data_IF_373412248467
#
_entry.id   IF_373412248467
#
_cell.length_a   1.000
_cell.length_b   1.000
_cell.length_c   1.000
_cell.angle_alpha   90.00
_cell.angle_beta   90.00
_cell.angle_gamma   90.00
#
_symmetry.space_group_name_H-M   'P 1'
#
loop_
_entity.id
_entity.type
_entity.pdbx_description
1 polymer ?
#
# COMPACT_ATOMS: atom_id res chain seq x y z
N UNK A 1 9.30 -17.90 21.18
CA UNK A 1 9.76 -19.37 22.08
C UNK A 1 9.69 -18.63 23.30
N UNK A 2 9.78 -17.71 23.91
CA UNK A 2 9.78 -17.67 25.46
C UNK A 2 8.47 -17.32 25.85
N UNK A 3 7.72 -18.24 25.76
CA UNK A 3 6.41 -18.66 25.66
C UNK A 3 5.59 -19.56 25.65
N UNK A 4 6.87 -20.54 25.41
CA UNK A 4 6.59 -22.07 25.48
C UNK A 4 5.82 -22.26 23.98
N UNK A 5 5.79 -22.23 22.83
CA UNK A 5 5.56 -22.08 21.99
C UNK A 5 6.59 -23.22 21.10
N UNK A 6 6.02 -23.98 20.01
CA UNK A 6 6.92 -24.69 18.93
C UNK A 6 6.61 -23.98 18.06
N UNK A 7 7.82 -23.10 16.68
CA UNK A 7 7.63 -23.11 15.52
C UNK A 7 7.83 -24.15 14.62
N UNK A 8 7.07 -24.93 14.28
CA UNK A 8 7.52 -26.20 13.45
C UNK A 8 7.50 -25.67 12.15
N UNK A 9 7.05 -24.37 11.30
CA UNK A 9 7.55 -24.23 10.15
C UNK A 9 7.03 -22.83 9.81
N UNK A 10 7.89 -22.00 8.73
CA UNK A 10 7.57 -20.68 8.28
C UNK A 10 7.28 -21.05 6.38
N UNK A 11 6.19 -20.34 5.94
CA UNK A 11 5.96 -20.23 4.98
C UNK A 11 6.51 -19.11 4.26
N UNK A 12 7.22 -18.75 3.27
CA UNK A 12 7.75 -17.17 2.73
C UNK A 12 8.51 -17.73 2.09
N UNK A 13 8.77 -16.80 1.04
CA UNK A 13 9.33 -16.30 -0.47
C UNK A 13 10.28 -15.68 -0.22
N UNK A 14 10.46 -14.41 1.03
CA UNK A 14 11.30 -13.74 0.87
C UNK A 14 12.78 -13.92 1.92
N UNK A 15 13.54 -13.84 0.96
CA UNK A 15 15.53 -14.65 1.59
C UNK A 15 15.59 -14.25 2.75
N UNK A 16 15.36 -12.74 2.84
CA UNK A 16 15.72 -12.28 4.57
C UNK A 16 14.99 -13.12 5.56
N UNK A 17 13.91 -13.25 5.35
CA UNK A 17 12.96 -13.87 6.16
C UNK A 17 13.52 -15.81 6.59
N UNK A 18 13.68 -16.10 5.19
CA UNK A 18 14.40 -17.26 5.16
C UNK A 18 15.90 -17.16 5.68
N UNK A 19 16.39 -17.02 5.79
CA UNK A 19 18.12 -16.38 6.31
C UNK A 19 17.78 -16.75 7.90
N UNK A 20 16.91 -15.58 8.39
CA UNK A 20 16.31 -15.50 9.95
C UNK A 20 15.97 -16.66 10.66
N UNK A 21 14.70 -17.48 9.63
CA UNK A 21 14.49 -18.58 10.03
C UNK A 21 15.46 -19.87 10.02
N UNK A 22 16.42 -19.89 9.40
CA UNK A 22 17.49 -20.84 8.87
C UNK A 22 18.57 -20.38 10.09
N UNK A 23 18.64 -19.44 10.80
CA UNK A 23 19.55 -19.29 11.83
C UNK A 23 18.89 -19.98 13.29
N UNK A 24 17.56 -20.18 13.18
CA UNK A 24 16.76 -19.86 14.34
C UNK A 24 16.39 -21.38 14.20
N UNK A 25 17.02 -22.14 13.25
CA UNK A 25 16.45 -23.70 13.28
C UNK A 25 15.03 -24.25 12.54
N UNK A 26 14.32 -23.16 12.45
CA UNK A 26 12.87 -23.46 11.79
C UNK A 26 12.92 -23.25 10.33
N UNK A 27 11.91 -24.34 9.93
CA UNK A 27 12.05 -25.08 8.46
C UNK A 27 11.61 -23.88 8.07
N UNK A 28 11.85 -23.33 6.70
CA UNK A 28 11.35 -22.10 6.01
C UNK A 28 10.83 -23.07 4.33
N UNK A 29 9.34 -22.75 4.32
CA UNK A 29 9.30 -23.79 2.80
C UNK A 29 8.32 -22.41 2.01
N UNK A 30 9.15 -22.57 0.58
CA UNK A 30 8.68 -21.48 -0.14
C UNK A 30 6.82 -21.89 -0.91
N UNK A 31 6.49 -22.52 -0.39
CA UNK A 31 5.21 -23.18 -1.47
C UNK A 31 4.23 -23.62 -0.82
N UNK A 32 2.67 -23.53 -0.81
CA UNK A 32 1.49 -24.34 -0.17
C UNK A 32 1.82 -25.68 -0.41
N UNK A 33 2.12 -25.98 -1.56
CA UNK A 33 1.86 -27.38 -1.85
C UNK A 33 3.17 -27.98 -1.23
N UNK A 34 4.41 -27.68 -0.78
CA UNK A 34 5.26 -28.10 0.19
C UNK A 34 5.11 -28.20 1.55
N UNK A 35 3.81 -27.38 2.27
CA UNK A 35 3.85 -27.00 3.70
C UNK A 35 2.41 -28.18 3.85
N UNK A 36 1.58 -28.26 2.91
CA UNK A 36 0.27 -29.82 3.11
C UNK A 36 1.15 -30.85 3.31
N UNK A 37 1.90 -31.09 2.77
CA UNK A 37 2.66 -32.54 3.25
C UNK A 37 3.20 -32.61 4.63
N UNK A 38 3.76 -31.80 4.85
CA UNK A 38 4.30 -31.50 6.21
C UNK A 38 3.24 -31.51 7.86
N UNK A 39 2.56 -30.46 7.25
CA UNK A 39 1.07 -30.58 8.12
C UNK A 39 0.17 -31.84 8.19
N UNK A 40 0.19 -32.54 6.89
CA UNK A 40 -0.18 -34.02 7.19
C UNK A 40 0.30 -35.06 8.46
N UNK A 41 1.88 -34.68 8.41
CA UNK A 41 2.94 -35.29 8.58
C UNK A 41 3.24 -35.14 10.17
N UNK A 42 2.85 -33.73 10.43
CA UNK A 42 2.99 -33.24 11.70
C UNK A 42 1.59 -32.23 12.08
N UNK A 43 1.43 -32.76 12.75
CA UNK A 43 -0.63 -31.84 13.14
C UNK A 43 0.53 -30.74 14.09
N UNK A 44 -0.39 -29.31 13.83
CA UNK A 44 -0.04 -28.07 14.32
C UNK A 44 -1.34 -27.76 15.12
N UNK A 45 -1.46 -27.39 16.19
CA UNK A 45 -2.57 -26.60 17.06
C UNK A 45 -3.01 -25.06 16.38
N UNK A 46 -2.19 -24.55 15.42
CA UNK A 46 -2.32 -23.11 15.25
C UNK A 46 -1.44 -22.82 14.08
N UNK A 47 -2.24 -22.17 12.76
CA UNK A 47 -1.55 -21.38 12.40
C UNK A 47 -1.73 -20.02 12.15
N UNK A 48 -1.16 -19.20 11.51
CA UNK A 48 -0.68 -17.71 11.93
C UNK A 48 -0.41 -17.25 10.54
N UNK A 49 -1.60 -16.62 9.78
CA UNK A 49 -1.14 -15.64 8.51
C UNK A 49 -0.74 -13.94 8.91
N UNK A 50 0.39 -14.02 8.71
CA UNK A 50 0.99 -12.43 9.01
C UNK A 50 1.44 -11.55 7.76
N UNK A 51 0.94 -10.49 7.35
CA UNK A 51 1.34 -9.78 5.95
C UNK A 51 1.41 -10.70 5.13
N UNK A 52 0.16 -12.08 4.89
CA UNK A 52 0.62 -13.22 3.62
C UNK A 52 -0.19 -12.08 2.38
N UNK A 53 0.00 -12.27 1.22
CA UNK A 53 -0.60 -11.83 -0.31
C UNK A 53 -1.43 -12.88 -0.47
N UNK A 54 -1.20 -14.40 0.10
CA UNK A 54 -2.14 -15.36 -0.56
C UNK A 54 -3.60 -15.41 0.60
N UNK A 55 -4.43 -15.94 -0.15
CA UNK A 55 -5.38 -16.74 0.37
C UNK A 55 -4.99 -18.14 0.31
N UNK A 56 -5.30 -18.41 2.34
CA UNK A 56 -4.60 -19.71 2.28
C UNK A 56 -6.17 -20.45 2.01
N UNK A 57 -5.74 -22.22 1.25
CA UNK A 57 -7.48 -22.45 0.92
C UNK A 57 -7.51 -23.30 1.92
N UNK A 58 -9.21 -23.96 2.50
CA UNK A 58 -9.55 -24.18 3.44
C UNK A 58 -8.91 -25.41 4.00
N UNK A 59 -8.57 -26.56 3.06
CA UNK A 59 -7.95 -27.48 3.36
C UNK A 59 -6.17 -27.74 3.65
N UNK A 60 -6.21 -26.49 3.68
CA UNK A 60 -5.20 -25.74 4.22
C UNK A 60 -5.04 -25.71 5.94
N UNK A 61 -5.88 -24.66 6.30
CA UNK A 61 -6.34 -23.83 7.37
C UNK A 61 -6.87 -24.80 8.07
N UNK A 62 -7.97 -25.56 7.53
CA UNK A 62 -8.55 -26.77 8.42
C UNK A 62 -7.43 -27.91 8.72
N UNK A 63 -6.31 -27.93 8.71
CA UNK A 63 -5.32 -29.20 9.29
C UNK A 63 -4.97 -28.48 10.95
N UNK A 64 -4.84 -27.10 10.73
CA UNK A 64 -4.81 -26.38 12.08
C UNK A 64 -5.67 -27.17 13.16
N UNK A 65 -5.25 -28.18 14.33
CA UNK A 65 -6.35 -28.94 15.57
C UNK A 65 -7.19 -27.90 15.97
N UNK A 66 -6.76 -26.49 16.76
CA UNK A 66 -7.33 -25.82 17.48
C UNK A 66 -7.85 -24.35 16.46
N UNK A 67 -6.91 -24.08 15.07
CA UNK A 67 -7.53 -23.21 14.21
C UNK A 67 -6.65 -22.03 13.90
N UNK A 68 -6.78 -21.25 13.00
CA UNK A 68 -6.16 -20.42 12.18
C UNK A 68 -6.44 -18.64 12.33
N UNK A 69 -5.49 -18.21 12.34
CA UNK A 69 -5.72 -16.65 12.63
C UNK A 69 -4.82 -15.88 11.38
N UNK A 70 -5.62 -14.77 11.09
CA UNK A 70 -4.93 -13.39 10.34
C UNK A 70 -5.04 -11.98 10.62
N UNK A 71 -3.47 -11.77 10.37
CA UNK A 71 -3.64 -10.60 10.88
C UNK A 71 -3.96 -9.63 10.06
N UNK A 72 -5.02 -8.48 10.07
CA UNK A 72 -5.29 -7.62 9.02
C UNK A 72 -5.07 -6.06 9.80
N UNK A 73 -4.41 -5.40 8.68
CA UNK A 73 -3.87 -3.99 8.58
C UNK A 73 -4.65 -2.88 8.90
N UNK A 74 -6.32 -2.85 8.99
CA UNK A 74 -7.48 -2.78 9.15
C UNK A 74 -8.61 -3.02 10.29
N UNK A 75 -9.52 -2.30 9.90
CA UNK A 75 -10.60 -2.07 11.32
C UNK A 75 -11.57 -3.10 10.88
N UNK A 76 -11.24 -4.16 11.23
CA UNK A 76 -12.45 -5.19 10.31
C UNK A 76 -14.16 -4.98 11.80
N UNK A 77 -15.34 -4.84 10.43
CA UNK A 77 -15.57 -5.02 9.08
C UNK A 77 -15.17 -3.90 7.90
N UNK A 78 -14.79 -3.13 8.52
CA UNK A 78 -14.09 -1.72 7.65
C UNK A 78 -12.73 -2.02 6.84
N UNK A 79 -12.69 -1.52 5.68
CA UNK A 79 -11.25 -1.85 5.08
C UNK A 79 -10.92 -3.26 5.14
N UNK A 80 -11.62 -4.05 4.87
CA UNK A 80 -11.07 -5.93 4.29
C UNK A 80 -10.49 -5.43 3.16
N UNK A 81 -9.94 -6.43 2.50
CA UNK A 81 -8.79 -6.76 1.24
C UNK A 81 -7.98 -6.09 1.35
N UNK A 82 -7.40 -5.16 0.35
CA UNK A 82 -5.80 -5.36 0.48
C UNK A 82 -6.10 -4.01 0.59
N UNK A 83 -4.16 -3.34 0.68
CA UNK A 83 -3.97 -1.66 1.17
C UNK A 83 -4.99 -0.55 2.28
N UNK A 84 -5.60 -0.98 3.28
CA UNK A 84 -6.15 -1.13 3.98
C UNK A 84 -5.70 0.48 4.53
N UNK A 85 -4.57 0.90 4.89
CA UNK A 85 -4.04 1.67 5.18
C UNK A 85 -3.96 3.12 4.26
N UNK A 86 -3.99 2.49 2.62
CA UNK A 86 -4.46 3.34 1.92
C UNK A 86 -5.55 4.39 1.96
N UNK A 87 -6.24 3.52 1.64
CA UNK A 87 -8.07 3.61 1.40
C UNK A 87 -8.31 4.27 2.58
N UNK A 88 -8.13 4.45 3.66
CA UNK A 88 -8.33 4.99 5.16
C UNK A 88 -7.89 6.37 4.67
N UNK A 89 -6.74 6.50 4.58
CA UNK A 89 -5.76 7.73 4.38
C UNK A 89 -6.72 8.56 3.11
N UNK A 90 -6.81 8.03 1.69
CA UNK A 90 -8.07 8.63 0.95
C UNK A 90 -9.21 9.13 1.87
N UNK A 91 -9.41 8.02 2.60
CA UNK A 91 -10.80 8.40 2.90
C UNK A 91 -10.81 9.94 4.50
N UNK A 92 -9.61 9.98 4.70
CA UNK A 92 -9.22 11.23 5.48
C UNK A 92 -9.67 10.47 6.74
N UNK A 93 -9.68 9.16 7.03
CA UNK A 93 -9.98 8.62 8.62
C UNK A 93 -8.79 9.66 9.49
N UNK A 94 -9.31 9.59 10.99
CA UNK A 94 -8.44 10.32 11.80
C UNK A 94 -7.74 9.01 13.15
N UNK A 95 -8.94 7.87 12.93
CA UNK A 95 -8.94 6.89 14.08
C UNK A 95 -8.94 5.86 12.85
N UNK A 96 -8.40 4.62 13.53
CA UNK A 96 -8.07 3.60 12.64
C UNK A 96 -7.92 2.20 14.13
N UNK A 97 -7.74 0.83 13.08
CA UNK A 97 -7.49 -0.10 14.17
C UNK A 97 -6.70 -1.31 12.87
N UNK A 98 -5.94 -1.91 14.03
CA UNK A 98 -5.48 -3.30 13.44
C UNK A 98 -6.24 -4.29 14.03
N UNK A 99 -6.48 -5.11 13.12
CA UNK A 99 -7.66 -6.72 13.55
C UNK A 99 -6.97 -8.43 13.54
N UNK A 100 -6.89 -8.97 14.71
CA UNK A 100 -6.64 -10.92 14.46
C UNK A 100 -7.56 -10.50 14.07
N UNK A 101 -8.06 -11.82 13.49
CA UNK A 101 -9.15 -12.87 13.22
C UNK A 101 -8.95 -13.80 12.99
N UNK A 102 -10.14 -15.25 13.00
CA UNK A 102 -10.12 -16.22 12.77
C UNK A 102 -9.88 -16.04 11.53
N UNK A 103 -9.55 -17.33 10.76
CA UNK A 103 -9.39 -17.50 9.32
C UNK A 103 -10.49 -18.61 9.18
N UNK A 104 -11.23 -18.24 7.85
CA UNK A 104 -12.66 -18.86 7.10
C UNK A 104 -12.88 -18.79 5.59
N UNK A 105 -13.80 -19.37 5.60
CA UNK A 105 -14.07 -19.16 3.52
C UNK A 105 -13.80 -18.11 3.13
N UNK A 106 -14.36 -16.36 4.05
CA UNK A 106 -14.48 -15.44 3.42
C UNK A 106 -13.35 -14.35 4.36
N UNK A 107 -12.89 -13.94 2.48
CA UNK A 107 -11.53 -12.53 2.77
C UNK A 107 -12.06 -11.70 4.08
N UNK A 108 -11.07 -12.05 5.28
CA UNK A 108 -11.29 -11.20 6.09
C UNK A 108 -12.31 -11.00 7.12
N UNK A 109 -13.39 -12.48 7.01
CA UNK A 109 -14.58 -12.51 6.85
C UNK A 109 -15.20 -13.11 8.57
N UNK A 110 -14.22 -13.70 9.02
CA UNK A 110 -14.00 -14.25 10.15
C UNK A 110 -13.91 -13.78 11.71
N UNK A 111 -14.59 -14.67 12.87
CA UNK A 111 -14.59 -13.23 13.84
C UNK A 111 -13.24 -12.83 14.06
N UNK A 112 -13.73 -12.14 14.80
CA UNK A 112 -12.98 -11.02 15.48
C UNK A 112 -11.96 -11.25 17.01
N UNK A 113 -11.27 -11.63 16.94
CA UNK A 113 -10.03 -12.37 18.15
C UNK A 113 -9.26 -10.45 19.18
N UNK A 114 -8.66 -9.91 18.37
CA UNK A 114 -8.23 -9.00 18.91
C UNK A 114 -8.03 -7.49 18.37
N UNK A 115 -8.39 -6.41 18.54
CA UNK A 115 -8.50 -5.15 17.75
C UNK A 115 -7.68 -4.11 18.78
N UNK A 116 -6.83 -3.93 17.64
CA UNK A 116 -6.22 -2.33 18.49
C UNK A 116 -5.95 -1.13 18.15
N UNK A 117 -6.27 -0.17 18.76
CA UNK A 117 -6.77 1.44 17.97
C UNK A 117 -5.24 1.69 17.61
N UNK A 118 -5.22 2.56 16.52
CA UNK A 118 -4.05 3.72 15.75
C UNK A 118 -4.89 4.33 15.56
N UNK A 119 -3.85 5.86 15.82
CA UNK A 119 -4.21 6.95 15.66
C UNK A 119 -3.86 7.02 14.22
N UNK A 120 -4.25 7.69 13.07
CA UNK A 120 -4.02 8.58 12.24
C UNK A 120 -3.88 10.08 11.85
N UNK A 121 -2.61 10.31 11.98
CA UNK A 121 -1.65 11.85 12.31
C UNK A 121 -2.02 12.38 10.68
N UNK A 122 -2.62 13.60 10.73
CA UNK A 122 -2.79 14.28 9.60
C UNK A 122 -1.31 14.52 8.53
N UNK A 123 -0.34 14.56 9.02
CA UNK A 123 0.85 14.23 8.29
C UNK A 123 1.66 12.51 7.77
N UNK A 124 0.61 11.55 8.44
CA UNK A 124 1.00 10.19 7.85
C UNK A 124 0.29 10.00 6.31
N UNK A 125 1.50 9.25 6.07
CA UNK A 125 1.57 8.13 5.10
C UNK A 125 1.35 7.15 5.25
N UNK A 126 1.18 6.27 3.93
CA UNK A 126 1.01 4.68 3.95
C UNK A 126 2.06 3.94 5.03
N UNK A 127 3.15 4.48 4.76
CA UNK A 127 4.51 4.05 5.00
C UNK A 127 4.47 3.73 6.86
N UNK A 128 4.29 5.51 6.96
CA UNK A 128 4.19 6.05 8.44
C UNK A 128 2.56 5.03 9.31
N UNK A 129 1.94 5.16 8.48
CA UNK A 129 0.63 3.81 9.03
C UNK A 129 0.63 2.98 9.27
N UNK A 130 1.24 2.24 8.36
CA UNK A 130 1.53 0.34 7.80
C UNK A 130 2.91 0.45 9.03
N UNK A 131 3.64 1.29 9.58
CA UNK A 131 4.69 1.01 10.61
C UNK A 131 3.87 0.75 12.05
N UNK A 132 2.88 1.96 12.16
CA UNK A 132 2.10 1.87 13.39
C UNK A 132 1.29 0.49 13.60
N UNK A 133 0.68 0.21 12.40
CA UNK A 133 0.06 -1.16 12.21
C UNK A 133 0.94 -2.32 12.60
N UNK A 134 2.13 -2.53 12.37
CA UNK A 134 2.55 -3.59 12.75
C UNK A 134 3.25 -3.74 14.06
N UNK A 135 3.73 -2.51 14.72
CA UNK A 135 3.72 -2.39 16.02
C UNK A 135 2.18 -2.58 16.70
N UNK A 136 1.35 -2.35 16.60
CA UNK A 136 0.01 -2.54 17.15
C UNK A 136 -0.18 -4.19 17.11
N UNK A 137 0.21 -4.70 16.28
CA UNK A 137 0.14 -6.28 15.61
C UNK A 137 1.05 -6.97 16.69
N UNK A 138 1.88 -6.40 16.93
CA UNK A 138 3.27 -7.82 17.41
C UNK A 138 1.97 -7.15 19.06
N UNK A 139 1.98 -6.39 19.47
CA UNK A 139 1.35 -6.08 20.69
C UNK A 139 -0.22 -7.03 20.86
N UNK A 140 -0.68 -7.08 19.77
CA UNK A 140 -2.20 -7.72 19.58
C UNK A 140 -1.82 -9.10 19.41
N UNK A 141 -0.61 -9.54 18.60
CA UNK A 141 -0.50 -11.03 18.60
C UNK A 141 0.08 -11.55 20.29
N UNK A 142 0.72 -10.95 21.16
CA UNK A 142 1.15 -11.33 22.23
C UNK A 142 -0.23 -11.00 23.00
N UNK A 143 -1.40 -10.66 22.62
CA UNK A 143 -2.45 -10.86 23.66
C UNK A 143 -3.39 -12.03 22.86
N UNK A 144 -2.94 -12.23 21.80
CA UNK A 144 -3.89 -13.23 21.32
C UNK A 144 -2.63 -14.54 22.23
N UNK A 145 -1.99 -14.65 21.91
CA UNK A 145 -1.11 -16.40 22.38
C UNK A 145 -1.53 -16.51 23.87
N UNK A 146 -1.07 -14.41 24.69
CA UNK A 146 -1.68 -15.01 25.96
C UNK A 146 -3.45 -15.53 26.42
N UNK A 147 -3.95 -15.36 25.54
CA UNK A 147 -5.41 -15.44 25.57
C UNK A 147 -5.45 -17.32 24.96
N UNK A 148 -4.63 -17.62 24.18
CA UNK A 148 -5.14 -19.39 23.51
C UNK A 148 -4.32 -19.84 24.83
N UNK A 149 -3.05 -19.32 25.15
CA UNK A 149 -2.54 -19.90 26.20
C UNK A 149 -3.38 -20.89 27.85
N UNK A 150 -4.26 -19.49 27.96
CA UNK A 150 -5.35 -19.72 29.05
C UNK A 150 -6.39 -20.05 28.69
N UNK A 151 -6.75 -20.40 27.31
CA UNK A 151 -8.09 -20.73 27.05
C UNK A 151 -9.15 -20.36 27.30
N UNK A 152 -8.99 -18.55 27.32
CA UNK A 152 -9.75 -17.19 27.17
C UNK A 152 -9.92 -16.57 26.32
N UNK A 153 -9.49 -16.61 24.70
CA UNK A 153 -10.13 -16.26 23.82
C UNK A 153 -11.59 -16.03 23.55
N UNK A 154 -11.59 -14.30 23.11
CA UNK A 154 -12.93 -14.62 23.24
C UNK A 154 -13.21 -14.06 22.02
N UNK A 155 -14.28 -14.70 21.09
CA UNK A 155 -14.10 -14.26 19.18
C UNK A 155 -15.76 -13.85 19.33
N UNK A 156 -16.13 -12.75 18.43
CA UNK A 156 -17.00 -11.69 18.01
C UNK A 156 -17.07 -12.07 16.66
N UNK A 157 -18.21 -12.32 16.04
CA UNK A 157 -19.29 -12.12 14.75
C UNK A 157 -18.86 -10.77 14.11
N UNK A 158 -18.56 -10.78 13.06
CA UNK A 158 -18.34 -9.16 12.56
C UNK A 158 -19.90 -8.64 11.81
N UNK A 159 -19.97 -7.43 12.22
CA UNK A 159 -20.87 -7.11 11.92
C UNK A 159 -21.38 -6.36 10.46
N UNK A 160 -21.51 -7.37 9.30
CA UNK A 160 -21.16 -7.47 7.95
C UNK A 160 -21.85 -6.08 7.14
N UNK A 161 -22.92 -5.72 7.75
CA UNK A 161 -23.66 -4.42 7.73
C UNK A 161 -22.39 -2.97 7.36
N UNK A 162 -21.53 -3.50 8.22
CA UNK A 162 -20.76 -2.06 8.12
C UNK A 162 -19.37 -2.37 7.23
N UNK A 163 -19.27 -3.61 6.70
CA UNK A 163 -18.52 -4.25 5.63
C UNK A 163 -18.14 -3.10 4.75
N UNK A 164 -16.77 -2.61 4.32
CA UNK A 164 -16.30 -2.50 3.11
C UNK A 164 -15.25 -3.40 2.38
N UNK A 165 -15.29 -3.53 1.27
CA UNK A 165 -14.29 -3.88 0.61
C UNK A 165 -13.58 -3.70 -0.38
N UNK A 166 -12.00 -3.79 -0.15
CA UNK A 166 -11.12 -3.05 -1.09
C UNK A 166 -10.37 -4.77 -1.82
N UNK A 167 -10.44 -4.98 -2.91
CA UNK A 167 -9.88 -5.87 -3.58
C UNK A 167 -8.68 -5.26 -4.25
N UNK A 168 -7.51 -6.55 -4.70
CA UNK A 168 -6.17 -6.12 -4.58
C UNK A 168 -6.21 -5.41 -6.04
N UNK A 169 -7.35 -5.67 -7.39
CA UNK A 169 -7.10 -4.79 -8.66
C UNK A 169 -7.86 -3.28 -8.46
N UNK A 170 -8.51 -3.31 -7.55
CA UNK A 170 -9.25 -1.74 -6.97
C UNK A 170 -7.87 -0.64 -7.11
N UNK A 171 -8.33 0.49 -8.15
CA UNK A 171 -7.48 1.46 -8.09
C UNK A 171 -7.90 2.72 -6.97
N UNK A 172 -7.21 3.99 -6.47
CA UNK A 172 -8.08 5.41 -6.58
C UNK A 172 -8.04 6.31 -7.70
N UNK A 173 -8.44 6.82 -7.67
CA UNK A 173 -9.56 8.12 -8.30
C UNK A 173 -8.58 8.24 -9.58
N UNK A 174 -8.61 8.45 -11.01
CA UNK A 174 -8.14 8.72 -11.80
C UNK A 174 -6.46 7.98 -11.61
N UNK A 175 -6.47 6.36 -11.65
CA UNK A 175 -5.42 6.12 -10.86
C UNK A 175 -4.32 7.10 -10.24
N UNK A 176 -4.46 7.74 -9.51
CA UNK A 176 -3.45 8.93 -8.33
C UNK A 176 -3.17 9.61 -9.62
N UNK A 177 -3.04 10.07 -10.24
CA UNK A 177 -3.66 11.08 -11.04
C UNK A 177 -3.98 12.41 -10.50
N UNK A 178 -3.45 13.64 -10.14
CA UNK A 178 -3.98 14.48 -9.30
C UNK A 178 -4.80 15.22 -10.13
N UNK A 179 -6.22 15.71 -9.60
CA UNK A 179 -7.13 16.43 -10.09
C UNK A 179 -6.86 17.72 -9.63
N UNK A 180 -6.77 18.85 -10.52
CA UNK A 180 -6.45 20.11 -9.31
C UNK A 180 -8.08 20.90 -9.24
N UNK A 181 -8.80 20.62 -9.66
CA UNK A 181 -10.30 21.16 -9.75
C UNK A 181 -10.74 20.56 -8.25
N UNK A 182 -9.89 19.38 -7.22
CA UNK A 182 -10.16 18.90 -5.67
C UNK A 182 -10.23 19.94 -5.07
N UNK A 183 -10.25 19.56 -3.63
CA UNK A 183 -9.42 20.46 -2.57
C UNK A 183 -8.23 19.75 -2.30
N UNK A 184 -7.37 21.10 -1.96
CA UNK A 184 -5.74 20.85 -1.64
C UNK A 184 -5.58 20.04 -0.76
N UNK A 185 -6.54 19.61 0.21
CA UNK A 185 -6.96 18.20 1.47
C UNK A 185 -7.23 17.08 0.55
N UNK A 186 -7.82 16.63 -0.01
CA UNK A 186 -8.22 15.62 -0.98
C UNK A 186 -6.99 15.01 -1.84
N UNK A 187 -6.30 16.60 -2.56
CA UNK A 187 -4.86 16.16 -3.40
C UNK A 187 -3.90 15.28 -2.25
N UNK A 188 -3.66 16.45 -1.06
CA UNK A 188 -2.57 15.83 -0.06
C UNK A 188 -3.31 14.65 0.72
N UNK A 189 -4.24 14.17 0.71
CA UNK A 189 -4.52 12.67 1.24
C UNK A 189 -3.89 11.16 -0.11
N UNK A 190 -4.21 11.98 -1.25
CA UNK A 190 -3.81 10.87 -2.55
C UNK A 190 -2.70 11.26 -2.40
N UNK A 191 -1.20 12.20 -2.53
CA UNK A 191 -0.28 11.80 -2.15
C UNK A 191 0.54 11.16 -1.19
N UNK A 192 -0.17 11.21 0.62
CA UNK A 192 0.29 10.52 1.17
C UNK A 192 -0.48 8.86 1.31
N UNK A 193 -1.11 8.59 0.54
CA UNK A 193 -2.07 7.37 0.63
C UNK A 193 -1.31 6.72 -0.08
N UNK A 194 -0.56 7.23 -1.21
CA UNK A 194 0.22 6.21 -2.14
C UNK A 194 1.38 6.61 -1.83
N UNK A 195 2.36 7.11 -0.94
CA UNK A 195 3.92 6.92 -0.30
C UNK A 195 4.01 6.22 0.43
N UNK A 196 4.66 4.70 -0.05
CA UNK A 196 5.48 3.66 1.06
C UNK A 196 6.59 3.79 0.75
N UNK A 197 7.48 5.35 1.06
CA UNK A 197 8.73 5.50 0.97
C UNK A 197 9.58 4.85 0.00
N UNK A 198 11.21 5.17 -0.35
CA UNK A 198 12.07 4.30 -1.01
C UNK A 198 11.93 3.15 -1.01
N UNK A 199 11.85 2.33 0.19
CA UNK A 199 12.04 1.10 -0.05
C UNK A 199 10.61 -0.38 -0.71
N UNK A 200 9.53 0.24 -0.61
CA UNK A 200 7.95 -0.67 -1.42
C UNK A 200 8.39 0.10 -2.28
N UNK A 201 7.97 -0.68 -3.58
CA UNK A 201 6.96 0.09 -4.89
C UNK A 201 5.45 -0.26 -4.42
N UNK A 202 4.70 0.80 -4.40
CA UNK A 202 3.47 0.98 -4.43
C UNK A 202 2.67 0.11 -5.19
N UNK A 203 2.12 -0.68 -5.35
CA UNK A 203 1.39 -1.73 -5.98
C UNK A 203 -0.20 -0.92 -6.19
N UNK A 204 -0.51 -0.21 -5.82
CA UNK A 204 -1.73 0.63 -6.29
C UNK A 204 -1.46 1.58 -7.11
N UNK A 205 -0.39 2.49 -7.27
CA UNK A 205 -0.28 3.23 -8.13
C UNK A 205 0.88 4.20 -7.21
N UNK A 206 1.79 5.02 -8.23
CA UNK A 206 2.08 6.24 -7.83
C UNK A 206 1.04 7.56 -8.19
N UNK A 207 1.14 8.58 -7.11
CA UNK A 207 0.63 9.63 -7.29
C UNK A 207 1.33 10.66 -8.74
N UNK A 208 0.72 11.06 -9.22
CA UNK A 208 1.50 11.51 -10.39
C UNK A 208 0.40 12.71 -10.77
N UNK A 209 0.57 13.50 -11.67
CA UNK A 209 0.24 14.49 -12.42
C UNK A 209 0.15 14.82 -14.08
N UNK A 210 -0.53 15.08 -14.50
CA UNK A 210 -0.18 15.56 -16.60
C UNK A 210 0.17 17.05 -16.65
N UNK A 211 1.43 16.94 -17.24
CA UNK A 211 1.94 18.27 -18.02
C UNK A 211 1.70 17.70 -19.37
N UNK A 212 1.14 18.93 -19.91
CA UNK A 212 0.54 18.16 -21.14
C UNK A 212 -0.04 16.93 -21.72
N UNK A 213 0.63 16.06 -22.18
CA UNK A 213 0.49 15.24 -22.70
C UNK A 213 1.00 14.01 -21.81
N UNK A 214 2.05 14.34 -21.07
CA UNK A 214 2.99 13.85 -20.46
C UNK A 214 2.53 13.92 -19.07
N UNK A 215 3.42 12.90 -18.54
CA UNK A 215 2.65 12.79 -16.66
C UNK A 215 4.47 12.32 -15.85
N UNK A 216 4.25 13.12 -15.09
CA UNK A 216 5.14 13.30 -13.94
C UNK A 216 4.58 13.14 -12.52
N UNK A 217 5.60 12.52 -11.68
CA UNK A 217 5.46 11.81 -10.43
C UNK A 217 5.60 12.82 -9.39
N UNK A 218 4.64 12.60 -8.85
CA UNK A 218 4.48 13.63 -7.70
C UNK A 218 5.06 12.92 -6.79
N UNK A 219 6.44 13.83 -5.37
CA UNK A 219 6.73 12.98 -4.51
C UNK A 219 6.01 13.46 -3.30
N UNK A 220 5.76 14.87 -3.01
CA UNK A 220 5.30 16.09 -1.97
C UNK A 220 4.57 16.71 -2.55
N UNK A 221 3.29 16.58 -1.40
CA UNK A 221 2.51 17.68 -1.54
C UNK A 221 2.33 18.26 -0.37
N UNK A 222 2.36 19.68 -0.04
CA UNK A 222 1.81 20.42 0.78
C UNK A 222 0.82 21.84 0.52
N UNK A 223 0.34 21.82 1.57
CA UNK A 223 -1.27 22.86 1.42
C UNK A 223 -0.48 23.89 2.35
N UNK A 224 -1.21 24.63 1.54
CA UNK A 224 -0.88 25.79 1.96
C UNK A 224 -1.67 27.06 2.35
N UNK A 225 -1.71 27.70 3.67
CA UNK A 225 -3.08 28.38 3.88
C UNK A 225 -3.62 29.09 3.25
N UNK A 226 -3.13 29.50 2.46
CA UNK A 226 -3.63 30.62 1.11
C UNK A 226 -3.99 29.74 0.04
N UNK A 227 -5.06 31.00 -0.81
CA UNK A 227 -5.70 30.54 -2.00
C UNK A 227 -5.72 32.24 -2.70
N UNK A 228 -5.12 31.81 -3.62
CA UNK A 228 -4.71 32.68 -4.69
C UNK A 228 -5.63 33.11 -5.72
N UNK A 229 -7.20 32.33 -5.65
CA UNK A 229 -8.31 32.70 -6.21
C UNK A 229 -8.08 32.33 -7.61
N UNK A 230 -7.27 31.75 -8.49
CA UNK A 230 -6.93 31.41 -9.90
C UNK A 230 -7.80 30.62 -9.91
N UNK A 231 -7.85 29.75 -11.42
CA UNK A 231 -8.47 29.30 -11.90
C UNK A 231 -7.79 27.59 -11.55
N UNK A 232 -8.00 26.84 -10.67
CA UNK A 232 -7.55 25.31 -10.52
C UNK A 232 -6.33 25.15 -11.80
N UNK A 233 -5.35 24.43 -10.82
CA UNK A 233 -4.28 24.19 -12.00
C UNK A 233 -3.25 25.19 -13.17
N UNK A 234 -3.64 26.42 -12.32
CA UNK A 234 -2.60 27.72 -12.44
C UNK A 234 -1.55 27.47 -11.65
N UNK A 235 -0.32 27.87 -12.33
CA UNK A 235 1.24 27.70 -12.14
C UNK A 235 1.22 28.61 -11.83
N UNK A 236 1.17 29.00 -10.35
CA UNK A 236 1.31 30.14 -9.47
C UNK A 236 3.21 30.90 -9.41
N UNK A 237 4.05 29.63 -9.06
CA UNK A 237 5.41 29.92 -8.99
C UNK A 237 5.86 29.32 -9.18
N UNK A 238 7.10 28.94 -10.12
CA UNK A 238 8.37 27.77 -10.40
C UNK A 238 9.56 28.37 -9.02
N UNK A 239 9.75 27.32 -8.27
CA UNK A 239 10.61 27.35 -7.54
C UNK A 239 11.66 26.16 -8.56
N UNK A 240 12.94 25.98 -7.40
CA UNK A 240 13.34 24.75 -8.07
C UNK A 240 13.43 23.00 -7.74
N UNK A 241 12.77 23.65 -6.10
CA UNK A 241 12.64 22.87 -5.10
C UNK A 241 10.78 22.03 -5.31
N UNK A 242 10.01 23.00 -5.76
CA UNK A 242 8.62 23.11 -6.07
C UNK A 242 7.99 23.62 -7.18
N UNK A 243 6.59 23.56 -7.53
CA UNK A 243 5.63 24.25 -8.29
C UNK A 243 4.59 24.62 -6.88
N UNK A 244 4.77 26.07 -7.17
CA UNK A 244 3.37 26.47 -6.69
C UNK A 244 1.64 26.10 -7.32
N UNK A 245 0.54 25.39 -6.99
CA UNK A 245 -0.30 25.21 -8.16
C UNK A 245 -1.14 25.81 -7.41
N UNK A 246 -2.52 26.50 -7.95
CA UNK A 246 -4.18 26.79 -7.33
C UNK A 246 -4.62 25.41 -7.85
N UNK A 247 -5.72 25.20 -6.38
CA UNK A 247 -6.38 24.29 -6.80
C UNK A 247 -8.11 24.57 -6.15
N UNK A 248 -9.13 24.18 -6.32
CA UNK A 248 -10.68 24.27 -6.13
C UNK A 248 -10.81 24.90 -4.81
N UNK A 249 -9.81 24.19 -4.38
CA UNK A 249 -9.89 25.17 -2.52
C UNK A 249 -8.22 26.04 -2.43
N UNK A 250 -7.53 25.66 -1.06
CA UNK A 250 -5.97 26.42 -0.86
C UNK A 250 -5.14 25.94 -2.05
N UNK A 251 -3.83 27.16 -1.82
CA UNK A 251 -2.82 26.44 -3.13
C UNK A 251 -1.98 25.29 -2.80
N UNK A 252 -0.96 24.90 -3.55
CA UNK A 252 -0.49 23.59 -2.67
C UNK A 252 1.03 23.88 -3.58
N UNK A 253 1.82 23.42 -3.09
CA UNK A 253 3.51 23.29 -3.32
C UNK A 253 3.56 21.80 -3.76
N UNK A 254 4.10 21.56 -4.54
CA UNK A 254 4.40 20.07 -5.50
C UNK A 254 5.48 20.10 -6.04
N UNK A 255 6.16 18.80 -5.00
CA UNK A 255 7.28 18.65 -5.38
C UNK A 255 7.73 17.39 -6.12
N UNK A 256 8.28 17.30 -7.39
CA UNK A 256 8.39 15.94 -8.92
C UNK A 256 9.57 15.06 -7.88
N UNK A 257 9.62 13.64 -8.86
CA UNK A 257 10.38 13.17 -8.48
C UNK A 257 10.75 11.77 -9.74
N UNK A 258 12.03 11.29 -9.84
CA UNK A 258 12.10 10.33 -10.67
C UNK A 258 11.69 9.07 -10.34
N UNK A 259 11.69 7.77 -10.96
CA UNK A 259 11.54 6.56 -10.69
C UNK A 259 12.33 5.82 -9.63
N UNK A 260 13.37 6.59 -9.54
CA UNK A 260 14.35 5.75 -8.41
C UNK A 260 13.87 6.90 -7.08
N UNK A 261 12.72 7.46 -6.87
CA UNK A 261 12.43 8.31 -5.92
C UNK A 261 13.53 9.38 -5.51
N UNK A 262 13.93 9.91 -6.32
CA UNK A 262 15.41 10.84 -6.15
C UNK A 262 14.16 12.17 -6.85
N UNK A 263 14.32 13.04 -5.75
CA UNK A 263 13.79 14.51 -5.91
C UNK A 263 14.53 15.13 -7.11
N UNK A 264 13.57 15.71 -8.25
CA UNK A 264 13.80 16.36 -9.67
C UNK A 264 13.88 17.79 -9.30
N UNK A 265 14.80 18.88 -9.83
CA UNK A 265 14.60 20.36 -10.07
C UNK A 265 13.66 20.96 -10.61
N UNK A 266 12.34 21.29 -10.08
CA UNK A 266 11.13 21.32 -10.28
C UNK A 266 11.65 22.97 -11.59
N UNK A 267 12.48 23.43 -11.70
CA UNK A 267 12.34 24.93 -12.48
C UNK A 267 13.06 24.38 -13.71
N UNK A 268 14.21 23.53 -13.25
CA UNK A 268 14.96 22.67 -14.90
C UNK A 268 13.85 21.33 -15.60
N UNK A 269 12.89 21.22 -14.50
CA UNK A 269 11.16 20.11 -15.07
C UNK A 269 10.63 21.30 -15.82
N UNK A 270 10.28 22.40 -15.57
CA UNK A 270 9.33 23.37 -15.95
C UNK A 270 10.33 23.83 -17.59
N UNK A 271 11.14 23.95 -17.73
CA UNK A 271 11.96 24.58 -18.82
C UNK A 271 12.16 23.27 -19.80
N UNK A 272 12.14 22.29 -19.39
CA UNK A 272 11.58 20.54 -20.09
C UNK A 272 10.34 20.89 -20.92
N UNK A 273 9.43 21.60 -20.06
CA UNK A 273 8.18 20.91 -20.82
C UNK A 273 7.73 22.94 -21.30
N UNK A 274 8.54 23.59 -21.16
CA UNK A 274 8.55 24.88 -21.50
C UNK A 274 7.02 25.70 -20.99
N UNK A 275 7.09 25.71 -19.45
CA UNK A 275 6.53 26.31 -18.80
C UNK A 275 6.93 27.72 -18.00
N UNK A 276 5.83 28.25 -17.91
CA UNK A 276 5.78 29.67 -17.11
C UNK A 276 5.31 29.82 -16.17
N UNK A 277 5.11 30.64 -15.50
CA UNK A 277 4.30 31.22 -14.45
C UNK A 277 3.01 31.81 -15.04
N UNK A 278 1.56 31.45 -14.83
CA UNK A 278 0.60 31.41 -15.37
C UNK A 278 -0.15 30.45 -16.65
N UNK A 279 0.98 29.22 -16.66
CA UNK A 279 0.30 28.07 -17.25
C UNK A 279 -0.71 27.16 -16.23
N UNK A 280 -1.38 26.92 -17.55
CA UNK A 280 -2.64 25.99 -16.75
C UNK A 280 -2.16 24.40 -17.08
N UNK A 281 -2.42 23.70 -15.68
CA UNK A 281 -1.74 22.62 -16.06
C UNK A 281 -3.30 21.92 -16.10
N UNK A 282 -3.44 20.58 -17.19
CA UNK A 282 -4.39 20.45 -17.31
C UNK A 282 -5.36 19.57 -16.81
N UNK A 283 -6.65 19.65 -16.35
CA UNK A 283 -7.62 18.91 -15.53
C UNK A 283 -8.17 18.26 -16.40
N UNK A 284 -8.20 16.78 -15.83
CA UNK A 284 -9.21 16.05 -15.98
C UNK A 284 -10.67 15.66 -15.73
N UNK A 285 -11.77 15.73 -16.88
CA UNK A 285 -13.05 15.50 -16.62
C UNK A 285 -13.34 14.33 -15.76
N UNK A 286 -14.17 13.99 -15.45
CA UNK A 286 -14.97 13.12 -14.86
C UNK A 286 -14.64 12.06 -15.22
N UNK A 287 -15.31 11.93 -16.81
CA UNK A 287 -14.92 11.00 -17.30
C UNK A 287 -13.42 10.56 -18.03
N UNK A 288 -12.81 11.15 -18.39
CA UNK A 288 -11.77 10.88 -18.65
C UNK A 288 -10.88 10.19 -17.06
N UNK A 289 -11.50 10.81 -16.04
CA UNK A 289 -10.86 10.20 -14.76
C UNK A 289 -11.01 8.72 -14.36
N UNK A 290 -12.51 8.55 -14.65
CA UNK A 290 -12.78 7.10 -14.56
C UNK A 290 -12.26 6.13 -15.67
N UNK A 291 -12.00 6.41 -16.99
CA UNK A 291 -11.75 6.32 -18.43
C UNK A 291 -10.40 5.29 -17.88
N UNK A 292 -9.13 6.37 -17.09
CA UNK A 292 -8.30 6.06 -16.34
C UNK A 292 -8.00 5.24 -15.48
N UNK A 293 -8.86 5.15 -14.77
CA UNK A 293 -9.05 4.47 -12.95
C UNK A 293 -8.98 3.04 -13.97
N UNK A 294 -10.30 2.80 -14.91
CA UNK A 294 -11.25 1.20 -15.33
C UNK A 294 -9.68 1.02 -16.19
N UNK A 295 -9.05 1.58 -16.97
CA UNK A 295 -8.08 1.19 -18.05
C UNK A 295 -6.64 0.75 -16.70
N UNK A 296 -6.40 1.10 -15.47
CA UNK A 296 -5.83 0.56 -14.26
C UNK A 296 -5.90 -0.51 -14.05
N UNK A 297 -7.10 -0.40 -13.73
CA UNK A 297 -7.78 -1.98 -13.23
C UNK A 297 -7.57 -2.78 -13.80
N UNK A 298 -8.30 -2.74 -15.31
CA UNK A 298 -7.77 -3.58 -16.29
C UNK A 298 -6.47 -4.02 -16.32
N UNK A 299 -5.65 -3.74 -16.54
CA UNK A 299 -4.24 -3.76 -16.52
C UNK A 299 -3.71 -4.36 -15.42
N UNK A 300 -3.92 -3.87 -14.44
CA UNK A 300 -3.56 -4.59 -12.79
C UNK A 300 -2.97 -6.33 -12.88
N UNK A 301 -4.31 -7.18 -13.33
CA UNK A 301 -3.68 -8.39 -13.30
C UNK A 301 -2.18 -8.80 -13.90
N UNK A 302 -1.64 -7.89 -14.88
CA UNK A 302 -0.56 -8.20 -16.00
C UNK A 302 0.40 -7.55 -15.48
N UNK A 303 0.38 -6.66 -14.40
CA UNK A 303 1.76 -5.55 -13.61
C UNK A 303 2.74 -6.36 -13.20
N UNK A 304 2.41 -7.30 -12.41
CA UNK A 304 3.33 -8.34 -11.89
C UNK A 304 4.40 -9.04 -12.62
N UNK A 305 3.69 -9.38 -13.69
CA UNK A 305 4.27 -9.97 -15.00
C UNK A 305 5.64 -8.89 -15.91
N UNK A 306 4.67 -7.97 -15.61
CA UNK A 306 5.48 -6.93 -17.01
C UNK A 306 6.67 -6.44 -16.05
N UNK A 307 6.00 -6.08 -14.82
CA UNK A 307 7.69 -5.49 -14.02
C UNK A 307 8.90 -6.90 -14.05
N UNK A 308 8.47 -8.07 -13.60
CA UNK A 308 9.67 -8.91 -13.56
C UNK A 308 10.10 -8.83 -14.93
N UNK A 309 9.62 -9.03 -16.23
CA UNK A 309 10.28 -8.94 -17.18
C UNK A 309 10.83 -7.48 -17.24
N UNK A 310 10.58 -6.62 -17.57
CA UNK A 310 11.32 -5.78 -17.36
C UNK A 310 12.38 -5.03 -16.73
N UNK A 311 12.09 -6.01 -15.45
CA UNK A 311 13.77 -5.99 -14.07
C UNK A 311 14.70 -7.00 -14.86
N UNK A 312 14.16 -7.68 -15.79
CA UNK A 312 15.42 -8.72 -16.02
C UNK A 312 15.86 -8.12 -17.29
N UNK A 313 15.34 -6.77 -18.34
CA UNK A 313 15.67 -6.77 -19.04
C UNK A 313 17.29 -5.98 -19.29
N UNK A 314 18.09 -6.57 -19.80
CA UNK A 314 19.47 -6.14 -19.57
C UNK A 314 19.76 -5.00 -21.11
N UNK A 315 20.21 -3.74 -20.86
CA UNK A 315 20.57 -2.82 -21.96
C UNK A 315 21.62 -3.61 -22.85
N UNK A 316 21.03 -3.84 -24.32
CA UNK A 316 21.83 -4.32 -25.75
C UNK A 316 23.22 -3.68 -25.80
N UNK A 317 23.82 -4.36 -25.18
CA UNK A 317 25.26 -3.42 -25.31
C UNK A 317 25.80 -4.29 -27.27
N UNK A 318 25.69 -2.75 -27.84
CA UNK A 318 26.34 -3.13 -29.32
C UNK A 318 27.71 -3.27 -29.10
N UNK A 319 28.64 -4.19 -29.99
CA UNK A 319 29.54 -4.27 -29.58
C UNK A 319 30.65 -3.33 -30.43
N UNK A 320 29.55 -2.35 -31.92
CA UNK A 320 30.45 -1.54 -32.24
C UNK A 320 29.58 0.27 -32.10
N UNK A 321 29.04 0.20 -31.06
CA UNK A 321 28.56 1.31 -30.73
C UNK A 321 29.86 1.86 -29.34
N UNK A 322 30.98 2.55 -29.32
CA UNK A 322 31.48 3.43 -28.50
C UNK A 322 30.62 4.06 -28.02
N UNK A 323 30.72 4.34 -26.79
CA UNK A 323 30.00 5.12 -25.65
C UNK A 323 30.08 6.84 -26.21
N UNK A 324 29.08 7.59 -27.13
CA UNK A 324 29.46 8.66 -27.02
C UNK A 324 28.06 8.49 -26.10
N UNK A 325 29.00 9.29 -24.64
CA UNK A 325 28.27 9.79 -23.58
C UNK A 325 28.76 11.62 -23.76
N UNK A 326 28.27 12.04 -24.38
CA UNK A 326 28.21 13.59 -24.10
C UNK A 326 27.27 14.58 -22.89
#
# INVERSE_FOLDING_TARGET
MEVGHDIRAVLCGDAIFADWAARANIPCIASVDELCPLLNAEPVDWIFSVANPLILPPDMFGRARQGAFNYHDGPLPRYAGTHATSWALLAQESEYAITWHRIDDGVNAGELVVRRQVLIAPTDTALSLNLRCHEAAVEGFRELLTGLAKGKLTARPQALVDRSYFPRRRRPDAAGCLRWDRSARDLSAMTRALDFGPYNPNRLCLPKAFVGDDVVIVRRLEVLPRRSGLPAGSLLEIHSGHWRVATGAQDVDVCFGGPDGQLLDARALARNFNLDEGYRLPILSGDQARSITAAHEKLAPSEDFWRQRLEQLRILQFPFLSSCVA
#
